data_IF_698487569641
#
_entry.id   IF_698487569641
#
_cell.length_a   1.000
_cell.length_b   1.000
_cell.length_c   1.000
_cell.angle_alpha   90.00
_cell.angle_beta   90.00
_cell.angle_gamma   90.00
#
_symmetry.space_group_name_H-M   'P 1'
#
loop_
_entity.id
_entity.type
_entity.pdbx_description
1 polymer ?
#
# COMPACT_ATOMS: atom_id res chain seq x y z
N UNK A 1 -7.20 -10.54 6.57
CA UNK A 1 -7.64 -9.69 5.97
C UNK A 1 -7.11 -7.86 5.63
N UNK A 2 -7.20 -7.31 4.54
CA UNK A 2 -6.28 -6.26 4.31
C UNK A 2 -6.47 -5.08 4.80
N UNK A 3 -5.57 -5.00 6.46
CA UNK A 3 -5.39 -3.79 6.55
C UNK A 3 -4.47 -2.67 6.04
N UNK A 4 -5.81 -1.43 5.32
CA UNK A 4 -5.12 -1.05 4.21
C UNK A 4 -4.31 0.39 5.02
N UNK A 5 -4.70 0.50 6.02
CA UNK A 5 -3.48 1.82 6.79
C UNK A 5 -2.57 1.30 7.68
N UNK A 6 -2.21 -0.04 7.78
CA UNK A 6 -1.16 0.10 9.04
C UNK A 6 -0.23 -1.42 8.47
N UNK A 7 -0.08 -1.47 7.65
CA UNK A 7 0.61 -2.93 7.52
C UNK A 7 0.03 -4.13 8.52
N UNK A 8 -1.04 -4.34 8.99
CA UNK A 8 -1.65 -5.15 9.56
C UNK A 8 -2.38 -5.68 8.84
N UNK A 9 -2.32 -7.28 9.27
CA UNK A 9 -3.04 -8.18 8.69
C UNK A 9 -3.18 -8.99 9.89
N UNK A 10 -4.24 -9.57 10.47
CA UNK A 10 -4.96 -10.74 11.08
C UNK A 10 -4.15 -11.36 12.42
N UNK A 11 -2.92 -10.95 12.49
CA UNK A 11 -2.00 -11.48 13.59
C UNK A 11 -1.91 -10.89 15.13
N UNK A 12 -3.27 -10.91 15.95
CA UNK A 12 -3.52 -10.29 16.63
C UNK A 12 -3.75 -11.73 17.79
N UNK A 13 -3.94 -13.34 16.81
CA UNK A 13 -3.53 -14.11 17.73
C UNK A 13 -2.20 -14.65 18.56
N UNK A 14 -0.99 -13.98 18.33
CA UNK A 14 0.09 -14.31 19.01
C UNK A 14 0.53 -13.35 20.02
N UNK A 15 -0.21 -13.33 20.76
CA UNK A 15 0.85 -12.20 22.48
C UNK A 15 0.83 -13.81 23.25
N UNK A 16 1.54 -14.99 22.54
CA UNK A 16 2.24 -15.74 22.98
C UNK A 16 3.38 -15.99 22.36
N UNK A 17 4.47 -15.62 22.04
CA UNK A 17 5.52 -16.13 21.91
C UNK A 17 6.62 -15.71 20.43
N UNK A 18 5.76 -15.43 19.73
CA UNK A 18 6.34 -14.76 18.29
C UNK A 18 6.48 -13.75 17.81
N UNK A 19 7.60 -13.07 17.21
CA UNK A 19 7.53 -11.66 17.21
C UNK A 19 6.11 -11.56 16.26
N UNK A 20 5.50 -10.10 15.90
CA UNK A 20 4.42 -9.80 15.43
C UNK A 20 4.22 -7.90 14.96
N UNK A 21 3.74 -7.77 13.69
CA UNK A 21 4.33 -7.35 12.72
C UNK A 21 5.30 -8.09 11.87
N UNK A 22 4.67 -8.12 10.39
CA UNK A 22 5.32 -8.49 9.41
C UNK A 22 5.40 -7.45 8.78
N UNK A 23 6.86 -6.61 9.06
CA UNK A 23 7.51 -6.04 7.90
C UNK A 23 7.36 -6.70 6.96
N UNK A 24 8.25 -6.12 5.63
CA UNK A 24 7.45 -6.38 4.28
C UNK A 24 9.38 -7.58 4.23
N UNK A 25 9.91 -7.34 4.98
CA UNK A 25 11.30 -8.08 4.97
C UNK A 25 11.00 -9.71 6.05
N UNK A 26 9.94 -9.86 7.00
CA UNK A 26 9.40 -10.83 7.40
C UNK A 26 7.74 -12.16 6.88
N UNK A 27 7.28 -10.84 6.30
CA UNK A 27 6.49 -11.19 4.87
C UNK A 27 7.37 -12.43 4.33
N UNK A 28 8.51 -11.98 3.60
CA UNK A 28 9.58 -12.43 2.83
C UNK A 28 10.03 -13.53 3.32
N UNK A 29 10.35 -13.68 4.69
CA UNK A 29 10.81 -14.92 5.49
C UNK A 29 9.86 -16.02 5.94
N UNK A 30 8.89 -15.54 5.65
CA UNK A 30 7.53 -16.25 6.07
C UNK A 30 7.13 -17.30 5.18
N UNK A 31 7.14 -16.47 3.29
CA UNK A 31 6.60 -17.22 2.71
C UNK A 31 7.74 -17.99 1.87
N UNK A 32 8.87 -18.37 2.13
CA UNK A 32 10.09 -19.64 1.88
C UNK A 32 10.69 -18.95 0.83
N UNK A 33 11.60 -19.75 0.98
CA UNK A 33 12.43 -19.43 -0.59
C UNK A 33 11.53 -19.79 -1.61
N UNK A 34 11.63 -19.55 -2.85
CA UNK A 34 11.28 -19.58 -4.03
C UNK A 34 11.78 -21.45 -4.68
N UNK A 35 10.63 -21.84 -4.72
CA UNK A 35 10.99 -23.27 -6.09
C UNK A 35 11.81 -23.00 -6.96
N UNK A 36 13.06 -22.64 -6.87
CA UNK A 36 14.34 -22.63 -7.92
C UNK A 36 13.52 -23.75 -8.96
N UNK A 37 12.66 -23.21 -10.08
CA UNK A 37 12.42 -23.58 -11.07
C UNK A 37 14.07 -23.66 -12.37
N UNK A 38 14.81 -24.57 -11.36
CA UNK A 38 16.47 -24.61 -12.32
C UNK A 38 16.19 -24.66 -13.84
N UNK A 39 14.87 -24.81 -14.31
CA UNK A 39 15.10 -24.92 -15.88
C UNK A 39 14.51 -23.68 -16.46
N UNK A 40 13.92 -22.71 -15.60
CA UNK A 40 13.22 -21.34 -16.13
C UNK A 40 14.00 -20.01 -16.01
N UNK A 41 14.06 -19.42 -17.41
CA UNK A 41 14.48 -18.09 -16.87
C UNK A 41 13.46 -16.67 -16.62
N UNK A 42 13.49 -15.57 -15.80
CA UNK A 42 12.32 -14.63 -15.73
C UNK A 42 12.71 -13.96 -17.06
N UNK A 43 11.69 -13.59 -17.86
CA UNK A 43 11.85 -12.97 -18.97
C UNK A 43 10.94 -11.39 -19.00
N UNK A 44 10.43 -11.42 -17.92
CA UNK A 44 10.05 -9.91 -17.61
C UNK A 44 9.31 -9.87 -16.01
N UNK A 45 8.89 -8.72 -15.68
CA UNK A 45 8.64 -8.56 -14.47
C UNK A 45 7.38 -7.33 -14.55
N UNK A 46 6.05 -7.09 -14.22
CA UNK A 46 4.83 -6.59 -13.48
C UNK A 46 4.55 -6.33 -12.49
N UNK A 47 4.56 -4.96 -12.11
CA UNK A 47 4.40 -5.04 -10.18
C UNK A 47 3.76 -4.01 -9.97
N UNK A 48 3.01 -3.45 -9.47
CA UNK A 48 2.20 -3.06 -8.85
C UNK A 48 2.58 -2.36 -7.16
N UNK A 49 2.69 -1.23 -6.88
CA UNK A 49 3.30 -1.29 -5.62
C UNK A 49 2.40 -0.04 -5.02
N UNK A 50 2.39 -0.21 -3.46
CA UNK A 50 0.93 0.95 -2.84
C UNK A 50 2.52 1.64 -2.62
N UNK A 51 2.25 2.96 -2.39
CA UNK A 51 3.21 4.16 -1.93
C UNK A 51 3.72 3.27 -0.56
N UNK A 52 4.76 3.45 -0.18
CA UNK A 52 5.80 3.52 1.33
C UNK A 52 4.88 4.21 2.67
N UNK A 53 5.16 4.03 3.86
CA UNK A 53 4.56 4.14 5.17
C UNK A 53 4.62 5.62 5.59
N UNK A 54 3.63 6.43 5.26
CA UNK A 54 3.33 7.66 5.25
C UNK A 54 3.06 8.18 6.92
N UNK A 55 3.12 9.77 6.57
CA UNK A 55 2.83 10.46 8.16
C UNK A 55 1.36 10.72 7.59
N UNK A 56 0.61 10.27 9.28
CA UNK A 56 -0.85 10.43 9.18
C UNK A 56 -1.52 11.87 8.27
N UNK A 57 -2.99 12.02 8.10
CA UNK A 57 -3.82 12.98 7.74
C UNK A 57 -3.56 13.91 8.42
N UNK A 58 -3.87 15.71 7.93
CA UNK A 58 -3.46 16.49 8.73
C UNK A 58 -4.97 16.49 9.21
N UNK A 59 -6.01 16.08 9.32
CA UNK A 59 -7.02 16.01 9.75
C UNK A 59 -7.06 15.17 11.35
N UNK A 60 -6.46 13.86 10.95
CA UNK A 60 -5.66 13.21 12.19
C UNK A 60 -4.83 13.44 13.05
N UNK A 61 -3.84 14.32 12.48
CA UNK A 61 -3.07 14.75 13.35
C UNK A 61 -3.67 15.68 14.77
N UNK A 62 -4.16 16.99 13.93
CA UNK A 62 -5.14 18.41 14.57
C UNK A 62 -5.84 17.78 15.65
N UNK A 63 -6.64 16.50 14.86
CA UNK A 63 -7.87 15.84 16.30
C UNK A 63 -7.07 15.25 17.30
N UNK A 64 -5.92 14.43 16.83
CA UNK A 64 -5.29 13.81 17.78
C UNK A 64 -4.67 14.60 19.04
N UNK A 65 -3.77 15.63 18.47
CA UNK A 65 -3.18 17.46 19.44
C UNK A 65 -4.36 18.05 20.32
N UNK A 66 -5.46 17.65 19.61
CA UNK A 66 -6.58 18.76 20.62
C UNK A 66 -7.04 17.67 21.87
N UNK A 67 -7.29 16.38 20.94
CA UNK A 67 -7.31 15.31 22.05
C UNK A 67 -6.24 15.19 23.61
N UNK A 68 -5.00 15.10 23.00
CA UNK A 68 -3.80 14.73 23.82
C UNK A 68 -4.07 16.31 24.80
N UNK A 69 -3.99 17.69 24.23
CA UNK A 69 -4.51 18.85 25.05
C UNK A 69 -5.23 18.92 26.19
N UNK A 70 -6.43 17.89 26.04
CA UNK A 70 -7.35 17.28 26.67
C UNK A 70 -6.55 16.82 28.11
N UNK A 71 -6.32 15.50 27.40
CA UNK A 71 -5.70 14.71 28.57
C UNK A 71 -4.60 15.32 29.30
N UNK A 72 -4.22 16.18 28.76
CA UNK A 72 -2.39 16.65 29.68
C UNK A 72 -3.37 17.62 30.63
N UNK A 73 -4.35 18.29 30.52
CA UNK A 73 -5.14 18.90 31.45
C UNK A 73 -6.15 17.90 32.94
N UNK A 74 -5.75 16.83 32.29
CA UNK A 74 -7.51 16.03 32.97
C UNK A 74 -6.84 15.14 33.98
N UNK A 75 -7.34 14.70 34.92
CA UNK A 75 -7.14 13.55 36.00
C UNK A 75 -7.42 12.57 34.73
N UNK A 76 -6.42 11.26 35.09
CA UNK A 76 -6.60 10.16 34.25
C UNK A 76 -6.34 9.26 35.51
N UNK A 77 -6.34 7.89 34.75
CA UNK A 77 -5.80 6.82 35.68
C UNK A 77 -4.10 7.08 35.88
N UNK A 78 -4.19 6.17 37.52
CA UNK A 78 -2.56 6.39 37.40
C UNK A 78 -1.79 5.69 36.68
N UNK A 79 -2.35 4.69 36.10
CA UNK A 79 -1.68 3.76 35.06
C UNK A 79 -0.94 4.00 33.61
N UNK A 80 -2.17 5.17 32.96
CA UNK A 80 -1.73 5.84 32.46
C UNK A 80 -1.45 7.13 32.32
N UNK A 81 -0.94 7.40 33.47
CA UNK A 81 -0.71 8.67 33.29
C UNK A 81 0.61 9.61 32.75
N UNK A 82 1.96 7.97 32.06
CA UNK A 82 2.99 8.44 31.22
C UNK A 82 2.34 8.80 30.04
N UNK A 83 0.93 9.00 29.61
CA UNK A 83 0.33 9.34 28.44
C UNK A 83 0.37 11.10 28.30
N UNK A 84 0.57 11.52 29.62
CA UNK A 84 0.27 13.01 29.17
C UNK A 84 1.85 13.69 28.84
N UNK A 85 2.75 12.89 28.67
CA UNK A 85 4.49 13.20 28.36
C UNK A 85 4.75 12.46 27.42
N UNK A 86 3.78 11.66 26.60
CA UNK A 86 4.22 11.56 24.80
C UNK A 86 4.48 12.63 23.85
N UNK A 87 5.31 12.21 22.93
CA UNK A 87 6.01 13.76 22.04
C UNK A 87 4.96 13.61 21.14
N UNK A 88 4.57 14.89 21.27
CA UNK A 88 3.67 15.97 20.21
C UNK A 88 4.24 15.89 19.40
N UNK A 89 5.55 16.09 18.97
CA UNK A 89 6.47 16.42 17.77
C UNK A 89 6.87 15.12 17.13
N UNK A 90 6.58 14.25 17.03
CA UNK A 90 6.52 13.31 16.21
C UNK A 90 5.63 13.20 15.01
N UNK A 91 4.38 14.13 15.06
CA UNK A 91 3.01 14.04 14.09
C UNK A 91 2.75 16.13 14.18
N UNK A 92 3.70 16.33 13.24
CA UNK A 92 3.36 17.82 13.08
C UNK A 92 2.10 17.97 11.35
N UNK A 93 1.87 19.11 11.56
CA UNK A 93 0.73 19.34 10.28
C UNK A 93 1.79 19.73 8.85
N UNK A 94 2.72 20.26 8.97
CA UNK A 94 3.78 20.04 7.81
C UNK A 94 4.12 19.10 7.13
N UNK A 95 4.50 17.53 8.49
CA UNK A 95 4.48 16.28 7.64
C UNK A 95 3.44 15.76 7.44
N UNK A 96 2.35 16.29 7.17
CA UNK A 96 1.13 15.39 6.89
C UNK A 96 1.24 14.80 5.49
N UNK A 97 1.17 13.25 5.28
CA UNK A 97 0.60 12.53 4.05
C UNK A 97 1.89 12.64 3.78
N UNK A 98 2.98 12.97 4.00
CA UNK A 98 4.41 12.89 3.59
C UNK A 98 4.56 11.83 3.51
N UNK A 99 5.78 10.90 2.53
CA UNK A 99 6.69 9.66 2.50
C UNK A 99 7.44 9.89 4.04
N UNK A 100 8.03 8.85 4.90
CA UNK A 100 8.19 8.77 5.56
C UNK A 100 9.72 8.06 5.53
N UNK A 101 10.79 8.24 6.07
CA UNK A 101 12.09 7.59 5.69
C UNK A 101 12.00 6.63 5.88
N UNK A 102 11.23 5.78 6.43
CA UNK A 102 10.84 4.31 6.74
C UNK A 102 10.14 3.87 5.19
N UNK A 103 9.15 4.73 4.93
CA UNK A 103 8.31 4.65 3.83
C UNK A 103 9.19 4.63 2.58
N UNK A 104 10.31 5.24 2.36
CA UNK A 104 11.05 5.50 1.21
C UNK A 104 12.15 4.23 1.49
N UNK A 105 12.60 3.83 2.77
CA UNK A 105 13.51 2.79 2.19
C UNK A 105 12.64 1.29 2.16
N UNK A 106 11.38 1.18 2.66
CA UNK A 106 10.38 0.22 2.18
C UNK A 106 10.64 -0.36 0.71
N UNK A 107 10.35 0.58 0.16
CA UNK A 107 10.24 0.55 -1.09
C UNK A 107 12.15 0.39 -1.79
N UNK A 108 12.77 1.02 -1.60
CA UNK A 108 13.86 0.82 -1.72
C UNK A 108 14.50 -0.78 -1.31
N UNK A 109 14.17 -1.64 -0.30
CA UNK A 109 14.54 -2.81 -0.31
C UNK A 109 13.69 -3.70 -1.10
N UNK A 110 12.64 -3.22 -1.09
CA UNK A 110 11.77 -4.12 -1.73
C UNK A 110 12.57 -4.38 -3.57
N UNK A 111 12.48 -3.53 -3.88
CA UNK A 111 13.28 -3.54 -5.73
C UNK A 111 14.68 -3.91 -5.26
N UNK A 112 15.08 -3.91 -3.87
CA UNK A 112 16.49 -4.67 -4.22
C UNK A 112 16.67 -5.93 -3.96
N UNK A 113 15.20 -6.28 -3.45
CA UNK A 113 15.24 -8.00 -3.32
C UNK A 113 14.65 -8.27 -4.63
N UNK A 114 13.98 -7.68 -5.62
CA UNK A 114 13.97 -8.25 -6.90
C UNK A 114 14.94 -8.16 -7.90
N UNK A 115 15.29 -7.09 -7.82
CA UNK A 115 16.99 -6.90 -8.25
C UNK A 115 17.83 -8.62 -7.91
N UNK A 116 17.97 -8.53 -6.57
CA UNK A 116 18.20 -10.19 -6.28
C UNK A 116 17.90 -10.91 -6.77
N UNK A 117 16.56 -11.49 -6.82
CA UNK A 117 16.11 -12.59 -7.11
C UNK A 117 15.32 -12.61 -8.48
N UNK A 118 15.76 -11.98 -9.48
CA UNK A 118 15.34 -11.77 -10.42
C UNK A 118 16.39 -11.14 -11.85
N UNK A 119 17.86 -11.48 -10.78
CA UNK A 119 18.84 -10.83 -11.58
C UNK A 119 19.09 -11.18 -12.61
N UNK A 120 18.49 -11.97 -13.65
CA UNK A 120 18.95 -12.10 -15.17
C UNK A 120 18.02 -10.86 -15.84
N UNK A 121 17.26 -9.97 -15.05
CA UNK A 121 16.58 -9.33 -15.61
C UNK A 121 16.98 -7.15 -15.46
N UNK A 122 17.82 -7.43 -14.19
CA UNK A 122 17.93 -6.35 -13.43
C UNK A 122 19.83 -6.37 -13.92
N UNK A 123 20.49 -7.35 -14.85
CA UNK A 123 21.93 -7.24 -14.83
C UNK A 123 23.11 -6.08 -15.69
N UNK A 124 22.53 -5.43 -16.36
CA UNK A 124 22.05 -4.22 -16.70
C UNK A 124 21.45 -2.96 -16.37
N UNK A 125 22.51 -2.38 -15.73
CA UNK A 125 21.56 -1.13 -15.45
C UNK A 125 21.29 -0.29 -16.24
N UNK A 126 21.68 -0.12 -18.01
CA UNK A 126 21.32 0.52 -18.87
C UNK A 126 20.33 0.01 -19.20
N UNK A 127 19.75 -1.68 -19.13
CA UNK A 127 18.56 -1.69 -19.71
C UNK A 127 17.54 -1.70 -18.87
N UNK A 128 17.68 -1.53 -17.24
CA UNK A 128 16.66 -1.18 -16.46
C UNK A 128 15.77 0.15 -16.96
N UNK A 129 16.24 1.41 -17.28
CA UNK A 129 16.02 2.53 -17.77
C UNK A 129 15.40 2.58 -19.06
N UNK A 130 16.01 2.11 -20.33
CA UNK A 130 15.67 1.75 -21.80
C UNK A 130 14.61 0.93 -21.96
N UNK A 131 14.61 -0.22 -21.08
CA UNK A 131 13.37 -1.59 -21.25
C UNK A 131 12.57 -1.81 -19.86
N UNK A 132 11.99 -0.25 -19.13
CA UNK A 132 11.21 -0.36 -18.18
C UNK A 132 9.73 1.38 -18.78
N UNK A 133 8.99 0.73 -18.04
CA UNK A 133 8.12 1.86 -17.92
C UNK A 133 8.08 1.66 -16.31
N UNK A 134 7.55 3.51 -15.68
CA UNK A 134 7.44 3.62 -14.51
C UNK A 134 6.59 4.38 -14.37
N UNK A 135 5.87 4.80 -13.58
CA UNK A 135 4.18 5.26 -13.82
C UNK A 135 3.96 5.48 -12.12
N UNK A 136 3.32 6.37 -11.74
CA UNK A 136 2.73 6.95 -10.60
C UNK A 136 1.28 7.95 -10.20
N UNK A 137 0.87 8.13 -9.01
CA UNK A 137 0.02 9.04 -9.47
C UNK A 137 0.64 10.36 -9.40
N UNK A 138 -0.34 11.49 -9.24
CA UNK A 138 0.22 12.39 -8.84
C UNK A 138 0.44 13.33 -7.25
N UNK A 139 0.40 12.04 -6.70
CA UNK A 139 0.88 12.47 -5.29
C UNK A 139 2.62 12.36 -5.13
N UNK A 140 3.01 13.32 -4.12
CA UNK A 140 4.46 13.65 -4.24
C UNK A 140 5.04 12.15 -3.34
N UNK A 141 3.98 12.05 -2.21
CA UNK A 141 4.10 10.38 -1.51
C UNK A 141 4.65 9.24 -2.55
N UNK A 142 3.43 9.31 -3.97
CA UNK A 142 3.89 7.91 -4.80
C UNK A 142 4.86 7.94 -5.70
N UNK A 143 5.23 9.46 -5.94
CA UNK A 143 6.69 9.67 -6.74
C UNK A 143 8.01 9.54 -6.20
N UNK A 144 8.09 10.12 -5.18
CA UNK A 144 9.06 9.65 -4.06
C UNK A 144 9.26 8.19 -3.70
N UNK A 145 8.38 7.24 -3.97
CA UNK A 145 7.97 5.97 -3.01
C UNK A 145 8.43 5.13 -5.02
N UNK A 146 8.56 5.88 -5.76
CA UNK A 146 8.85 5.38 -7.19
C UNK A 146 10.21 5.31 -7.54
N UNK A 147 10.61 6.62 -7.04
CA UNK A 147 11.97 7.31 -7.01
C UNK A 147 13.02 6.70 -5.97
N UNK A 148 12.28 5.84 -5.00
CA UNK A 148 12.97 5.12 -3.97
C UNK A 148 13.12 3.84 -4.52
N UNK A 149 12.02 3.19 -5.04
CA UNK A 149 12.00 2.11 -5.95
C UNK A 149 12.72 1.83 -7.19
N UNK A 150 13.22 2.41 -7.55
CA UNK A 150 14.10 2.53 -9.12
C UNK A 150 15.56 2.91 -8.04
N UNK A 151 15.61 3.39 -7.30
CA UNK A 151 17.34 3.35 -6.35
C UNK A 151 17.49 2.11 -6.27
N UNK A 152 16.27 1.20 -5.85
CA UNK A 152 16.64 0.15 -5.17
C UNK A 152 17.11 -1.09 -5.94
N UNK A 153 16.72 -0.66 -7.38
CA UNK A 153 16.63 -1.83 -8.65
C UNK A 153 18.24 -1.86 -9.12
N UNK A 154 19.60 -0.94 -8.78
CA UNK A 154 20.74 -1.59 -8.89
C UNK A 154 21.46 -1.27 -7.74
N UNK A 155 22.71 -1.76 -7.76
CA UNK A 155 23.74 -0.77 -6.74
C UNK A 155 24.36 0.23 -6.90
N UNK A 156 24.08 0.15 -8.48
CA UNK A 156 24.57 1.54 -9.22
C UNK A 156 23.63 2.75 -8.97
N UNK A 157 22.18 2.31 -9.21
CA UNK A 157 21.50 2.79 -9.05
C UNK A 157 20.98 3.84 -7.85
N UNK A 158 21.88 3.54 -6.81
CA UNK A 158 22.00 4.16 -5.68
C UNK A 158 22.90 5.45 -6.08
N UNK A 159 23.73 5.99 -7.00
CA UNK A 159 24.32 7.27 -7.32
C UNK A 159 23.15 7.90 -8.27
N UNK A 160 22.46 7.54 -8.52
CA UNK A 160 21.08 8.56 -9.10
C UNK A 160 20.17 9.12 -8.36
N UNK A 161 19.97 10.02 -8.91
CA UNK A 161 18.83 10.86 -8.25
C UNK A 161 18.18 11.40 -8.83
N UNK A 162 17.09 10.19 -9.09
CA UNK A 162 15.42 10.71 -9.89
C UNK A 162 15.01 11.76 -9.12
N UNK A 163 14.63 12.31 -10.51
CA UNK A 163 14.17 14.00 -10.08
C UNK A 163 12.75 13.94 -10.96
N UNK A 164 11.46 14.35 -10.78
CA UNK A 164 10.67 14.74 -11.38
C UNK A 164 10.82 16.20 -12.14
N UNK A 165 10.38 16.45 -13.38
CA UNK A 165 10.44 17.06 -14.33
C UNK A 165 8.98 16.90 -14.97
N UNK A 166 7.74 17.41 -14.76
CA UNK A 166 6.59 17.44 -15.44
C UNK A 166 6.72 15.34 -15.74
N UNK A 167 6.38 14.98 -17.04
CA UNK A 167 6.08 14.22 -17.37
C UNK A 167 6.81 13.47 -17.70
N UNK A 168 8.36 13.67 -16.96
CA UNK A 168 9.52 12.76 -16.85
C UNK A 168 10.01 12.73 -15.78
N UNK A 169 10.87 11.26 -15.49
CA UNK A 169 11.87 11.02 -14.78
C UNK A 169 12.76 11.14 -14.92
N UNK A 170 13.48 12.30 -14.69
CA UNK A 170 15.17 12.41 -14.90
C UNK A 170 15.98 11.55 -13.98
N UNK A 171 16.97 10.65 -14.41
CA UNK A 171 17.57 10.28 -13.31
C UNK A 171 19.37 11.22 -13.54
N UNK A 172 19.52 11.62 -12.90
CA UNK A 172 20.47 12.32 -12.15
C UNK A 172 22.31 11.67 -11.54
N UNK A 173 22.86 11.74 -12.38
CA UNK A 173 24.23 10.96 -11.34
C UNK A 173 24.41 11.60 -10.80
N UNK A 174 25.78 10.94 -9.87
CA UNK A 174 26.45 11.97 -8.78
C UNK A 174 26.86 13.20 -9.33
N UNK A 175 28.00 12.82 -10.75
CA UNK A 175 28.68 13.76 -11.18
C UNK A 175 27.95 15.02 -11.95
N UNK A 176 26.45 15.04 -11.61
CA UNK A 176 25.43 16.08 -12.37
C UNK A 176 25.06 15.32 -13.69
N UNK A 177 25.24 14.72 -14.59
CA UNK A 177 25.37 14.28 -15.87
C UNK A 177 23.95 13.79 -15.79
N UNK A 178 23.03 14.00 -16.65
CA UNK A 178 22.02 12.56 -17.05
C UNK A 178 21.94 12.24 -17.80
N UNK A 179 21.91 10.76 -16.89
CA UNK A 179 22.00 8.87 -17.27
C UNK A 179 20.80 9.03 -17.87
N UNK A 180 19.49 9.67 -17.81
CA UNK A 180 18.74 9.19 -18.44
C UNK A 180 17.41 9.77 -18.52
N UNK A 181 16.26 9.81 -19.56
CA UNK A 181 14.94 10.64 -19.64
C UNK A 181 14.08 9.09 -19.32
N UNK A 182 13.32 9.07 -18.59
CA UNK A 182 12.12 7.72 -18.46
C UNK A 182 10.95 8.86 -18.78
N UNK A 183 10.33 8.35 -19.58
CA UNK A 183 8.72 8.65 -20.20
C UNK A 183 8.13 8.71 -18.74
N UNK A 184 7.69 8.83 -17.72
CA UNK A 184 6.59 9.10 -16.78
C UNK A 184 5.52 9.23 -17.38
N UNK A 185 4.81 8.05 -18.11
CA UNK A 185 3.39 8.57 -18.14
C UNK A 185 2.26 8.99 -16.81
N UNK A 186 2.06 10.02 -17.16
CA UNK A 186 0.74 10.51 -16.13
C UNK A 186 -0.28 9.67 -15.88
N UNK A 187 -1.01 9.39 -14.54
CA UNK A 187 -1.98 8.74 -14.39
C UNK A 187 -2.89 8.70 -15.26
N UNK A 188 -3.65 9.95 -15.70
CA UNK A 188 -4.21 9.92 -17.16
C UNK A 188 -4.27 8.66 -18.23
N UNK A 189 -3.54 8.68 -18.45
CA UNK A 189 -3.05 7.77 -19.54
C UNK A 189 -3.41 6.16 -19.60
N UNK A 190 -3.49 5.91 -18.34
CA UNK A 190 -3.49 4.06 -17.47
C UNK A 190 -4.74 3.98 -17.09
N UNK A 191 -5.56 3.20 -18.03
CA UNK A 191 -6.67 2.71 -18.10
C UNK A 191 -7.26 2.15 -16.82
N UNK A 192 -6.08 0.95 -16.07
CA UNK A 192 -6.52 0.48 -14.93
C UNK A 192 -6.61 1.75 -13.83
N UNK A 193 -5.64 2.33 -14.12
CA UNK A 193 -5.51 3.53 -12.89
C UNK A 193 -6.70 4.93 -12.91
N UNK A 194 -7.41 4.87 -13.84
CA UNK A 194 -7.87 6.13 -14.71
C UNK A 194 -9.14 6.18 -13.75
N UNK A 195 -9.79 4.98 -13.58
CA UNK A 195 -11.13 4.96 -13.35
C UNK A 195 -11.13 5.74 -11.57
N UNK A 196 -10.32 5.87 -10.78
CA UNK A 196 -10.16 6.18 -9.57
C UNK A 196 -10.06 7.61 -9.52
N UNK A 197 -9.55 8.31 -10.65
CA UNK A 197 -8.88 9.32 -10.85
C UNK A 197 -10.41 10.34 -11.41
N UNK A 198 -10.91 9.48 -12.74
CA UNK A 198 -13.00 10.23 -13.17
C UNK A 198 -13.56 10.05 -11.95
N UNK A 199 -13.49 9.61 -10.46
CA UNK A 199 -14.39 9.42 -9.34
C UNK A 199 -14.34 10.99 -8.73
N UNK A 200 -13.25 11.55 -8.98
CA UNK A 200 -13.32 12.94 -8.16
C UNK A 200 -13.59 14.06 -9.07
N UNK A 201 -14.33 13.94 -10.60
CA UNK A 201 -14.74 14.73 -11.27
C UNK A 201 -16.55 14.78 -11.28
N UNK A 202 -16.40 13.20 -11.19
CA UNK A 202 -17.84 12.79 -11.08
C UNK A 202 -18.56 12.29 -9.60
N UNK A 203 -18.60 13.01 -8.70
CA UNK A 203 -18.76 12.31 -7.31
C UNK A 203 -20.22 12.99 -7.57
N UNK A 204 -21.35 12.13 -8.39
CA UNK A 204 -22.73 12.41 -8.18
C UNK A 204 -22.84 11.82 -6.56
N UNK A 205 -23.22 12.77 -6.31
CA UNK A 205 -23.76 12.79 -4.34
C UNK A 205 -23.92 11.59 -3.85
N UNK A 206 -25.27 10.97 -4.95
CA UNK A 206 -26.05 9.87 -4.34
C UNK A 206 -24.90 8.38 -4.48
N UNK A 207 -23.68 8.50 -5.36
CA UNK A 207 -22.79 7.37 -4.75
C UNK A 207 -22.14 7.37 -3.52
N UNK A 208 -21.61 8.45 -3.04
CA UNK A 208 -21.16 8.48 -1.83
C UNK A 208 -21.70 8.40 -0.82
N UNK A 209 -23.56 8.77 -0.85
CA UNK A 209 -24.24 8.64 0.33
C UNK A 209 -24.38 6.38 1.06
N UNK A 210 -24.37 6.22 -0.48
CA UNK A 210 -24.66 4.44 -0.45
C UNK A 210 -23.26 4.12 -0.20
N UNK A 211 -21.75 4.47 -0.69
CA UNK A 211 -20.57 4.12 -0.13
C UNK A 211 -20.09 3.98 0.74
N UNK A 212 -20.69 5.42 1.77
CA UNK A 212 -20.51 5.37 2.93
C UNK A 212 -21.14 4.83 4.05
N UNK A 213 -22.36 4.57 3.85
CA UNK A 213 -23.11 4.12 4.52
C UNK A 213 -23.15 2.80 5.40
N UNK A 214 -22.46 2.58 5.09
CA UNK A 214 -22.00 0.85 5.89
C UNK A 214 -21.10 1.38 6.43
N UNK A 215 -20.11 2.00 6.49
CA UNK A 215 -18.62 2.59 6.99
C UNK A 215 -19.64 3.33 8.13
N UNK A 216 -20.63 4.21 8.31
CA UNK A 216 -21.01 5.10 9.33
C UNK A 216 -22.59 4.33 9.89
N UNK A 217 -22.50 3.55 9.60
CA UNK A 217 -23.79 2.15 10.21
C UNK A 217 -22.54 1.78 11.51
N UNK A 218 -21.62 1.28 10.81
CA UNK A 218 -20.64 0.30 11.79
C UNK A 218 -19.99 1.58 12.67
N UNK A 219 -19.67 3.08 12.10
CA UNK A 219 -19.02 3.95 13.32
C UNK A 219 -20.25 4.33 14.18
N UNK A 220 -21.24 4.01 13.77
CA UNK A 220 -22.81 4.93 15.14
C UNK A 220 -22.86 3.22 15.44
N UNK A 221 -22.33 2.30 15.50
CA UNK A 221 -22.53 0.91 16.22
C UNK A 221 -22.60 0.71 17.66
N UNK A 222 -23.38 0.21 17.92
CA UNK A 222 -23.07 -0.68 19.73
C UNK A 222 -21.79 -0.71 20.18
N UNK A 223 -21.17 -1.38 18.90
CA UNK A 223 -20.15 -2.28 19.20
C UNK A 223 -18.34 -1.58 19.54
N UNK A 224 -18.69 -0.10 18.12
CA UNK A 224 -17.34 1.00 18.31
C UNK A 224 -17.74 1.54 19.45
N UNK A 225 -18.99 2.15 19.85
CA UNK A 225 -19.45 2.88 21.20
C UNK A 225 -18.99 2.01 22.06
N UNK A 226 -19.10 0.72 22.26
CA UNK A 226 -18.05 -0.10 23.78
C UNK A 226 -16.64 0.07 23.31
N UNK A 227 -16.34 -0.04 22.45
CA UNK A 227 -14.59 0.15 22.25
C UNK A 227 -14.51 1.95 22.73
N UNK A 228 -15.15 2.73 22.34
CA UNK A 228 -15.30 4.03 23.31
C UNK A 228 -15.04 4.31 24.32
N UNK A 229 -16.67 3.71 25.05
CA UNK A 229 -16.12 3.25 26.46
C UNK A 229 -15.14 2.16 27.30
N UNK A 230 -14.90 1.53 26.65
CA UNK A 230 -13.16 0.76 26.97
C UNK A 230 -12.13 1.39 27.03
N UNK A 231 -12.23 2.61 26.00
CA UNK A 231 -10.66 3.61 25.98
C UNK A 231 -10.96 4.79 27.23
N UNK A 232 -12.46 5.13 27.10
CA UNK A 232 -12.70 6.22 28.39
C UNK A 232 -12.67 5.53 29.28
N UNK A 233 -12.80 4.51 30.13
CA UNK A 233 -12.99 3.81 30.97
C UNK A 233 -11.73 3.67 31.60
N UNK A 234 -10.58 3.04 30.58
CA UNK A 234 -8.89 2.85 31.24
C UNK A 234 -8.42 4.49 31.32
N UNK A 235 -9.09 5.24 30.51
CA UNK A 235 -7.87 6.73 30.72
C UNK A 235 -8.55 8.04 32.11
N UNK A 236 -9.93 7.16 32.33
CA UNK A 236 -10.78 7.59 33.23
C UNK A 236 -11.66 7.45 34.08
N UNK A 237 -11.15 6.73 35.15
CA UNK A 237 -12.34 5.76 36.12
C UNK A 237 -13.25 7.34 36.65
N UNK A 238 -12.63 8.26 36.70
CA UNK A 238 -13.50 9.63 37.60
C UNK A 238 -13.26 10.91 37.37
N UNK A 239 -13.34 11.39 35.80
CA UNK A 239 -13.81 12.79 35.48
C UNK A 239 -14.90 13.31 34.25
N UNK A 240 -14.78 14.06 33.77
CA UNK A 240 -15.80 15.03 32.59
C UNK A 240 -15.24 14.61 31.28
N UNK A 241 -14.10 13.41 31.41
CA UNK A 241 -13.25 12.96 29.86
C UNK A 241 -14.32 13.23 29.45
N UNK A 242 -14.61 13.63 28.12
CA UNK A 242 -15.42 13.17 26.56
C UNK A 242 -14.55 13.15 25.86
N UNK A 243 -15.00 11.71 25.03
CA UNK A 243 -14.07 11.50 23.52
C UNK A 243 -15.08 11.22 22.54
N UNK A 244 -15.14 11.81 21.40
CA UNK A 244 -15.91 11.67 20.45
C UNK A 244 -15.47 10.33 19.34
N UNK A 245 -16.73 9.88 18.76
CA UNK A 245 -15.70 8.90 17.72
C UNK A 245 -14.86 9.01 16.85
N UNK A 246 -15.12 10.52 16.19
CA UNK A 246 -13.59 11.47 15.54
C UNK A 246 -12.21 10.47 16.12
N UNK A 247 -12.32 11.18 17.71
CA UNK A 247 -11.14 11.15 18.60
C UNK A 247 -10.65 9.56 18.58
N UNK A 248 -11.77 8.89 19.00
CA UNK A 248 -11.42 7.20 18.88
C UNK A 248 -10.58 6.63 18.08
N UNK A 249 -11.07 7.44 16.25
CA UNK A 249 -10.51 6.67 14.94
C UNK A 249 -9.30 7.55 14.58
N UNK A 250 -8.85 8.41 15.40
CA UNK A 250 -7.87 9.39 15.27
C UNK A 250 -6.67 9.00 16.19
N UNK A 251 -6.72 8.26 17.23
CA UNK A 251 -6.36 7.96 18.27
C UNK A 251 -5.82 6.56 17.97
N UNK A 252 -6.94 5.56 16.94
CA UNK A 252 -6.66 4.33 16.98
C UNK A 252 -5.40 4.47 15.49
N UNK A 253 -5.61 5.34 14.71
CA UNK A 253 -4.69 5.46 13.85
C UNK A 253 -3.15 6.07 13.68
N UNK A 254 -3.22 6.99 15.35
CA UNK A 254 -1.80 6.92 15.36
C UNK A 254 -1.64 6.33 16.02
N UNK A 255 -1.91 5.09 16.78
CA UNK A 255 -1.39 4.15 17.48
C UNK A 255 -1.14 3.22 16.50
N UNK A 256 -1.45 2.60 15.57
CA UNK A 256 -1.25 2.25 14.31
C UNK A 256 -0.06 2.72 13.69
N UNK A 257 -0.29 3.94 13.30
CA UNK A 257 0.98 4.79 12.42
C UNK A 257 2.14 4.55 13.95
N UNK A 258 2.41 4.99 14.42
CA UNK A 258 3.41 4.54 15.91
C UNK A 258 3.83 3.96 15.64
N UNK A 259 3.47 2.06 16.01
CA UNK A 259 3.42 0.54 15.87
C UNK A 259 4.21 0.94 14.27
N UNK A 260 4.02 1.24 13.60
CA UNK A 260 4.63 1.03 11.87
C UNK A 260 5.33 1.59 12.02
N UNK A 261 5.85 3.36 12.18
CA UNK A 261 6.93 4.07 12.26
C UNK A 261 7.99 3.87 13.36
N UNK A 262 7.79 3.25 14.45
CA UNK A 262 8.67 3.64 15.76
C UNK A 262 8.89 1.81 16.36
N UNK A 263 7.83 1.25 15.77
CA UNK A 263 7.91 -0.53 16.69
C UNK A 263 7.11 -0.45 18.28
N UNK A 264 6.66 0.69 18.15
CA UNK A 264 5.60 1.03 19.43
C UNK A 264 4.54 2.18 19.76
N UNK A 265 4.22 1.91 20.30
CA UNK A 265 3.11 2.82 20.91
C UNK A 265 2.38 2.81 21.96
N UNK A 266 2.22 3.62 22.97
CA UNK A 266 1.97 3.72 24.06
C UNK A 266 0.38 4.16 23.90
N UNK A 267 -0.14 5.06 23.03
CA UNK A 267 -1.57 4.95 22.86
C UNK A 267 -2.68 3.21 22.48
N UNK A 268 -1.57 2.54 21.63
CA UNK A 268 -2.29 0.81 21.33
C UNK A 268 -2.77 0.24 22.78
N UNK A 269 -2.22 0.77 24.32
CA UNK A 269 -2.37 0.05 25.31
C UNK A 269 -3.75 0.39 26.20
N UNK A 270 -4.40 1.56 25.44
CA UNK A 270 -5.43 1.75 26.01
C UNK A 270 -6.61 0.83 25.10
N UNK A 271 -6.44 0.15 23.81
CA UNK A 271 -7.25 -0.90 23.31
C UNK A 271 -7.19 -1.80 23.96
N UNK A 272 -8.04 -3.17 23.89
CA UNK A 272 -8.22 -4.37 23.99
C UNK A 272 -8.18 -4.80 22.80
N UNK A 273 -7.61 -6.22 22.49
CA UNK A 273 -7.82 -6.65 21.37
C UNK A 273 -8.94 -6.80 20.19
N UNK A 274 -9.73 -7.27 21.21
CA UNK A 274 -11.38 -7.22 20.76
C UNK A 274 -11.68 -5.67 20.19
N UNK A 275 -11.10 -4.11 20.75
CA UNK A 275 -11.34 -3.33 20.39
C UNK A 275 -10.28 -2.30 19.08
N UNK A 276 -9.65 -3.32 18.62
CA UNK A 276 -8.46 -3.36 18.11
C UNK A 276 -9.16 -3.94 16.43
N UNK A 277 -9.58 -4.99 17.22
CA UNK A 277 -10.68 -5.67 15.92
C UNK A 277 -11.59 -5.13 15.43
N UNK A 278 -12.37 -4.42 15.77
CA UNK A 278 -13.71 -3.64 15.53
C UNK A 278 -13.29 -2.57 14.99
N UNK A 279 -11.92 -1.89 15.51
CA UNK A 279 -11.49 -0.79 14.85
C UNK A 279 -10.88 -1.11 13.21
N UNK A 280 -10.16 -2.13 13.41
CA UNK A 280 -9.58 -2.19 11.71
C UNK A 280 -10.86 -3.04 11.18
N UNK A 281 -11.98 -3.48 11.71
CA UNK A 281 -13.28 -4.11 10.79
C UNK A 281 -13.61 -2.51 10.35
N UNK A 282 -13.94 -1.66 10.75
CA UNK A 282 -14.62 -0.07 10.53
C UNK A 282 -13.80 0.15 9.25
N UNK A 283 -12.20 0.22 9.06
CA UNK A 283 -11.65 0.50 8.19
C UNK A 283 -11.68 -0.43 6.90
N UNK A 284 -11.78 -1.88 7.26
CA UNK A 284 -11.72 -2.88 6.39
C UNK A 284 -13.11 -2.64 5.32
N UNK A 285 -13.87 -1.95 5.94
CA UNK A 285 -15.96 -1.36 5.17
C UNK A 285 -15.52 -0.38 4.48
N UNK A 286 -14.62 0.91 5.09
CA UNK A 286 -14.49 1.84 4.36
C UNK A 286 -13.48 1.71 2.95
N UNK A 287 -12.83 0.35 3.04
CA UNK A 287 -12.10 0.19 1.75
C UNK A 287 -12.57 -0.57 0.71
N UNK A 288 -13.87 -1.66 1.59
CA UNK A 288 -14.63 -2.69 0.57
C UNK A 288 -15.67 -1.53 -0.29
N UNK A 289 -16.32 -0.48 0.30
CA UNK A 289 -17.15 0.46 -0.31
C UNK A 289 -16.86 0.68 -0.85
N UNK A 290 -15.39 1.45 -0.84
CA UNK A 290 -14.99 3.04 -1.18
C UNK A 290 -14.19 2.38 -2.79
N UNK A 291 -13.51 1.67 -2.65
CA UNK A 291 -12.79 1.29 -3.17
C UNK A 291 -12.27 -0.07 -4.11
N UNK A 292 -13.44 -1.38 -3.34
CA UNK A 292 -13.70 -2.63 -3.83
C UNK A 292 -14.75 -3.07 -4.29
N UNK A 293 -15.36 -3.93 -4.14
CA UNK A 293 -16.56 -4.82 -4.94
C UNK A 293 -17.53 -4.01 -4.58
N UNK A 294 -17.23 -3.51 -3.06
CA UNK A 294 -18.87 -3.03 -2.83
C UNK A 294 -19.19 -1.88 -3.31
N UNK A 295 -18.06 -0.20 -4.32
CA UNK A 295 -18.16 0.14 -5.07
C UNK A 295 -18.86 -0.50 -6.01
N UNK A 296 -20.28 0.73 -6.59
CA UNK A 296 -20.73 0.74 -7.71
C UNK A 296 -20.30 0.87 -9.25
N UNK A 297 -18.92 1.00 -9.26
CA UNK A 297 -18.29 1.94 -10.31
C UNK A 297 -17.83 0.29 -10.85
N UNK A 298 -19.04 0.40 -11.98
CA UNK A 298 -18.74 -0.49 -13.12
C UNK A 298 -18.20 -0.21 -14.26
N UNK A 299 -16.59 -0.67 -13.94
CA UNK A 299 -15.66 0.03 -15.38
C UNK A 299 -16.07 -1.30 -15.96
N UNK A 300 -16.20 -0.32 -17.47
CA UNK A 300 -15.85 -1.31 -18.24
C UNK A 300 -14.60 -0.76 -19.53
N UNK A 301 -13.74 -1.35 -19.65
CA UNK A 301 -12.92 -1.33 -20.22
C UNK A 301 -12.80 -1.83 -21.47
N UNK A 302 -12.40 -1.21 -22.61
CA UNK A 302 -12.89 -2.36 -24.49
C UNK A 302 -11.44 -1.95 -24.27
N UNK A 303 -10.50 -2.68 -24.85
CA UNK A 303 -9.01 -2.28 -25.21
C UNK A 303 -9.13 -3.22 -27.34
N UNK A 304 -9.10 -2.70 -28.35
CA UNK A 304 -8.68 -2.92 -29.69
C UNK A 304 -7.15 -3.65 -29.40
N UNK A 305 -6.62 -4.46 -30.56
CA UNK A 305 -5.74 -4.23 -31.01
C UNK A 305 -5.41 -5.32 -31.90
N UNK A 306 -4.41 -5.07 -32.66
CA UNK A 306 -4.40 -6.46 -33.66
C UNK A 306 -4.00 -7.69 -33.01
N UNK A 307 -4.08 -8.91 -33.63
CA UNK A 307 -4.17 -10.07 -33.69
C UNK A 307 -2.69 -10.70 -33.24
N UNK A 308 -1.86 -9.98 -33.31
CA UNK A 308 -0.32 -10.41 -33.34
C UNK A 308 -0.26 -9.72 -31.44
N UNK A 309 -0.56 -8.41 -31.57
CA UNK A 309 -0.88 -7.91 -29.74
C UNK A 309 -1.24 -8.79 -29.23
N UNK A 310 -2.75 -8.94 -29.64
CA UNK A 310 -3.41 -10.46 -28.38
C UNK A 310 -2.70 -11.71 -28.39
N UNK A 311 -1.90 -12.36 -29.34
CA UNK A 311 -1.37 -13.33 -29.46
C UNK A 311 -0.18 -13.67 -28.04
N UNK A 312 0.76 -11.90 -28.17
CA UNK A 312 1.60 -12.04 -27.63
C UNK A 312 1.07 -11.93 -25.96
N UNK A 313 0.17 -11.79 -25.32
CA UNK A 313 -0.64 -11.48 -24.02
C UNK A 313 -1.22 -13.30 -23.90
N UNK A 314 -1.29 -13.58 -24.66
CA UNK A 314 -2.29 -14.74 -24.61
C UNK A 314 -0.89 -15.74 -23.93
N UNK A 315 0.00 -15.48 -24.72
CA UNK A 315 1.71 -16.09 -24.48
C UNK A 315 2.01 -15.69 -22.99
N UNK A 316 2.03 -14.49 -22.52
CA UNK A 316 2.34 -13.90 -21.32
C UNK A 316 1.41 -14.43 -20.30
N UNK A 317 0.14 -14.84 -20.38
CA UNK A 317 -0.99 -15.30 -19.74
C UNK A 317 -0.56 -16.77 -18.86
N UNK A 318 -0.02 -17.43 -19.94
CA UNK A 318 0.02 -18.77 -20.33
C UNK A 318 -0.57 -19.69 -20.48
N UNK A 319 -1.64 -18.68 -21.73
CA UNK A 319 -2.54 -19.25 -22.50
C UNK A 319 -2.39 -19.66 -23.66
N UNK A 320 -3.10 -20.88 -24.24
CA UNK A 320 -3.10 -21.55 -25.42
C UNK A 320 -1.68 -21.81 -25.79
N UNK A 321 -1.06 -22.78 -24.71
CA UNK A 321 0.17 -22.96 -24.81
C UNK A 321 0.24 -24.08 -25.04
N UNK A 322 1.13 -25.12 -26.29
CA UNK A 322 0.65 -25.89 -27.12
C UNK A 322 1.42 -26.92 -26.64
N UNK A 323 1.06 -28.41 -26.24
CA UNK A 323 1.74 -29.55 -25.66
C UNK A 323 2.84 -29.94 -26.30
N UNK A 324 2.57 -29.75 -28.04
CA UNK A 324 3.93 -29.78 -28.52
C UNK A 324 4.20 -28.43 -29.68
N UNK A 325 5.48 -27.69 -29.46
CA UNK A 325 6.21 -26.29 -30.47
C UNK A 325 5.63 -26.93 -31.86
N UNK A 326 5.10 -26.04 -32.14
CA UNK A 326 4.74 -26.22 -33.62
C UNK A 326 5.85 -25.83 -34.32
N UNK A 327 6.34 -26.18 -35.24
CA UNK A 327 7.54 -26.22 -36.13
C UNK A 327 7.29 -26.83 -37.38
N UNK A 328 8.26 -26.37 -38.95
CA UNK A 328 7.71 -26.73 -40.14
C UNK A 328 7.67 -28.68 -40.81
N UNK A 329 8.31 -29.19 -39.77
CA UNK A 329 8.57 -30.61 -39.61
C UNK A 329 7.14 -30.99 -39.02
N UNK A 330 6.63 -30.96 -37.86
CA UNK A 330 5.39 -31.49 -37.51
C UNK A 330 3.98 -30.77 -37.53
N UNK A 331 4.02 -29.59 -39.09
CA UNK A 331 2.74 -29.69 -39.71
C UNK A 331 1.77 -30.78 -39.99
N UNK A 332 0.53 -31.20 -38.81
CA UNK A 332 -0.36 -32.19 -38.81
C UNK A 332 -0.96 -32.62 -40.26
N UNK A 333 -0.33 -33.06 -41.12
CA UNK A 333 -0.85 -33.87 -42.98
C UNK A 333 -2.64 -34.12 -42.42
N UNK A 334 -2.77 -34.82 -41.57
CA UNK A 334 -4.08 -35.32 -41.10
C UNK A 334 -5.12 -34.71 -40.66
N UNK A 335 -5.84 -34.56 -41.80
CA UNK A 335 -6.78 -33.58 -40.99
C UNK A 335 -7.63 -34.05 -39.75
N UNK A 336 -7.39 -34.89 -38.88
CA UNK A 336 -8.14 -34.87 -37.23
C UNK A 336 -7.39 -33.88 -36.77
N UNK A 337 -7.44 -32.77 -36.32
CA UNK A 337 -7.19 -32.15 -35.54
C UNK A 337 -8.79 -32.11 -34.67
N UNK A 338 -8.37 -32.97 -33.53
CA UNK A 338 -8.78 -33.71 -32.20
C UNK A 338 -8.00 -33.98 -31.34
N UNK A 339 -7.02 -33.03 -30.59
CA UNK A 339 -6.79 -33.23 -29.60
C UNK A 339 -5.52 -32.53 -29.15
N UNK A 340 -5.92 -31.10 -29.15
CA UNK A 340 -5.04 -30.62 -28.20
C UNK A 340 -6.30 -30.07 -27.32
N UNK A 341 -6.17 -30.69 -26.12
CA UNK A 341 -6.96 -30.34 -24.94
C UNK A 341 -6.94 -28.68 -24.66
N UNK A 342 -8.10 -28.50 -24.24
CA UNK A 342 -8.27 -27.13 -23.95
C UNK A 342 -7.81 -26.89 -22.75
#
# INVERSE_FOLDING_TARGET
>A
MFSVFTSYNDSLEKTHGLPTNLSWSRLASTLGEDKTTSSCQPVGIYSIQRHGSRYPEQRIITTYQTFFSRIARSRINEEFAYLKDEPLDRFTVEKAECLTDKGYNELLEISARYSGRLFPLFRNPVSIFTQSSFQSTETNRTKESAEAFISGLCKECRFITPKHDEDKLILVMKDGKIDAEIDWLPILHDPLLLPKISSGICKDSIAIEEHSREFYNFKNSPFVEEVLHHVISRLDYTGDLSMTLDELQSLYEICATEMNLFGASNWCKLFSQSDLRAMEYLYDLQEYWYSSYGSTSTKKIFKFAHSNTIQGVFALLGLYRPSVIPTADNYPLDGNGSTAVA
#
